data_IF_593143520855
#
_entry.id   IF_593143520855
#
_cell.length_a   1.000
_cell.length_b   1.000
_cell.length_c   1.000
_cell.angle_alpha   90.00
_cell.angle_beta   90.00
_cell.angle_gamma   90.00
#
_symmetry.space_group_name_H-M   'P 1'
#
loop_
_entity.id
_entity.type
_entity.pdbx_description
1 polymer ?
#
# COMPACT_ATOMS: atom_id res chain seq x y z
N UNK A 1 -12.04 -16.66 16.29
CA UNK A 1 -11.96 -16.14 17.69
C UNK A 1 -12.95 -15.01 17.76
N UNK A 2 -13.89 -14.34 18.69
CA UNK A 2 -14.44 -13.73 18.84
C UNK A 2 -14.00 -12.39 19.65
N UNK A 3 -14.18 -11.02 20.10
CA UNK A 3 -13.58 -10.20 20.81
C UNK A 3 -14.30 -10.60 22.09
N UNK A 4 -14.98 -11.20 22.08
CA UNK A 4 -15.40 -11.25 23.92
C UNK A 4 -14.68 -12.54 24.04
N UNK A 5 -14.74 -13.66 23.16
CA UNK A 5 -13.79 -14.72 23.43
C UNK A 5 -12.49 -14.46 23.89
N UNK A 6 -11.82 -13.40 23.00
CA UNK A 6 -10.44 -13.25 23.35
C UNK A 6 -10.07 -12.49 24.63
N UNK A 7 -10.92 -11.33 24.67
CA UNK A 7 -11.10 -10.83 26.45
C UNK A 7 -11.58 -11.50 27.85
N UNK A 8 -12.10 -12.77 27.24
CA UNK A 8 -12.52 -13.79 28.31
C UNK A 8 -11.31 -14.63 28.53
N UNK A 9 -10.54 -15.11 27.48
CA UNK A 9 -9.32 -16.12 27.84
C UNK A 9 -8.21 -15.07 28.09
N UNK A 10 -8.17 -13.88 28.02
CA UNK A 10 -7.21 -13.30 28.59
C UNK A 10 -7.44 -11.91 30.10
N UNK A 11 -8.59 -12.76 30.45
CA UNK A 11 -8.80 -11.98 31.80
C UNK A 11 -9.00 -10.15 31.24
N UNK A 12 -8.89 -10.02 29.83
CA UNK A 12 -9.40 -8.26 29.97
C UNK A 12 -10.88 -7.89 29.66
N UNK A 13 -11.51 -6.97 30.70
CA UNK A 13 -12.47 -6.17 30.11
C UNK A 13 -12.81 -5.77 28.72
N UNK A 14 -13.64 -5.81 28.54
CA UNK A 14 -14.12 -5.44 27.05
C UNK A 14 -14.21 -4.23 26.84
N UNK A 15 -14.28 -3.03 28.07
CA UNK A 15 -14.09 -1.69 28.03
C UNK A 15 -13.01 -1.27 27.37
N UNK A 16 -11.68 -1.93 28.59
CA UNK A 16 -11.05 -2.11 28.28
C UNK A 16 -9.91 -1.92 27.05
N UNK A 17 -10.62 -3.19 26.48
CA UNK A 17 -10.18 -3.70 25.13
C UNK A 17 -10.35 -2.68 24.13
N UNK A 18 -11.39 -2.20 24.16
CA UNK A 18 -12.35 -0.91 23.22
C UNK A 18 -11.60 0.31 23.47
N UNK A 19 -11.19 0.81 24.80
CA UNK A 19 -10.28 1.80 25.38
C UNK A 19 -8.58 2.16 24.28
N UNK A 20 -8.37 0.62 24.36
CA UNK A 20 -6.74 0.32 23.75
C UNK A 20 -7.08 0.34 22.30
N UNK A 21 -7.99 0.02 21.75
CA UNK A 21 -8.61 -0.02 20.13
C UNK A 21 -8.37 0.85 19.64
N UNK A 22 -9.29 1.76 20.33
CA UNK A 22 -9.57 3.32 20.26
C UNK A 22 -8.21 4.21 20.36
N UNK A 23 -7.97 3.88 21.48
CA UNK A 23 -6.23 4.67 21.53
C UNK A 23 -5.65 4.22 20.07
N UNK A 24 -5.12 2.72 19.88
CA UNK A 24 -4.23 2.44 19.25
C UNK A 24 -4.55 2.57 17.99
N UNK A 25 -5.81 2.90 17.16
CA UNK A 25 -6.11 3.72 16.13
C UNK A 25 -6.28 4.95 16.19
N UNK A 26 -6.04 5.98 17.02
CA UNK A 26 -5.80 7.34 17.62
C UNK A 26 -4.52 7.19 17.36
N UNK A 27 -3.53 6.70 18.05
CA UNK A 27 -1.99 6.58 17.15
C UNK A 27 -1.58 5.94 15.93
N UNK A 28 -2.05 5.44 15.20
CA UNK A 28 -1.77 5.11 14.33
C UNK A 28 -2.07 6.25 13.53
N UNK A 29 -3.05 7.27 13.27
CA UNK A 29 -3.55 7.72 13.02
C UNK A 29 -2.50 8.97 12.66
N UNK A 30 -2.03 9.55 14.43
CA UNK A 30 -1.00 10.52 14.49
C UNK A 30 0.23 10.37 14.00
N UNK A 31 0.75 8.65 13.44
CA UNK A 31 1.68 8.67 13.10
C UNK A 31 1.32 8.24 11.26
N UNK A 32 0.39 8.94 11.04
CA UNK A 32 0.83 9.28 9.27
C UNK A 32 1.45 9.95 9.08
N UNK A 33 2.34 10.20 9.68
CA UNK A 33 3.66 11.64 9.04
C UNK A 33 4.99 9.87 8.98
N UNK A 34 4.78 8.87 9.00
CA UNK A 34 5.92 7.97 8.60
C UNK A 34 6.36 7.72 7.25
N UNK A 35 7.41 6.98 6.71
CA UNK A 35 7.13 6.08 5.70
C UNK A 35 6.60 5.01 5.30
N UNK A 36 5.96 4.93 4.31
CA UNK A 36 5.32 3.53 4.28
C UNK A 36 5.76 3.04 3.26
N UNK A 37 5.93 1.66 3.46
CA UNK A 37 6.33 0.62 2.58
C UNK A 37 5.56 0.72 1.11
N UNK A 38 6.20 1.10 -0.15
CA UNK A 38 5.89 0.74 -1.41
C UNK A 38 6.39 -0.41 -1.94
N UNK A 39 5.39 -1.64 -1.99
CA UNK A 39 5.55 -2.82 -2.41
C UNK A 39 5.80 -2.89 -4.03
N UNK A 40 6.76 -2.91 -4.23
CA UNK A 40 6.77 -2.97 -6.26
C UNK A 40 6.41 -4.39 -6.44
N UNK A 41 5.82 -5.26 -5.92
CA UNK A 41 4.94 -6.83 -6.39
C UNK A 41 3.35 -6.47 -6.37
N UNK A 42 3.12 -5.70 -7.39
CA UNK A 42 2.13 -6.62 -8.19
C UNK A 42 0.75 -5.60 -8.45
N UNK A 43 0.74 -4.60 -8.81
CA UNK A 43 -0.52 -4.31 -9.47
C UNK A 43 0.00 -4.20 -10.68
N UNK A 44 -1.25 -5.29 -11.70
CA UNK A 44 -0.94 -5.14 -13.11
C UNK A 44 -0.97 -3.28 -13.33
N UNK A 45 -0.08 -2.94 -14.02
CA UNK A 45 -0.07 -1.79 -14.39
C UNK A 45 -1.50 -1.10 -15.56
N UNK A 46 -2.50 -0.95 -15.13
CA UNK A 46 -3.10 -1.38 -16.26
C UNK A 46 -3.28 0.42 -17.09
N UNK A 47 -2.19 0.07 -17.98
CA UNK A 47 -1.73 1.09 -18.84
C UNK A 47 -0.69 1.66 -18.43
N UNK A 48 1.02 1.52 -18.94
CA UNK A 48 2.07 2.69 -18.83
C UNK A 48 1.75 3.99 -19.91
N UNK A 49 1.69 4.96 -19.73
CA UNK A 49 1.61 6.05 -20.48
C UNK A 49 3.21 6.77 -20.42
N UNK A 50 3.57 6.63 -21.49
CA UNK A 50 5.04 7.20 -21.95
C UNK A 50 4.47 8.63 -22.22
N UNK A 51 4.93 9.67 -21.37
CA UNK A 51 4.88 11.27 -22.09
C UNK A 51 6.16 11.78 -22.89
N UNK A 52 6.00 12.17 -23.76
CA UNK A 52 7.36 12.43 -24.77
C UNK A 52 7.01 14.43 -24.21
N UNK A 53 7.92 14.77 -24.46
CA UNK A 53 8.51 16.64 -24.71
C UNK A 53 7.53 17.12 -25.91
N UNK A 54 7.33 16.41 -26.59
CA UNK A 54 6.83 16.94 -28.20
C UNK A 54 5.32 16.65 -27.87
N UNK A 55 4.76 16.15 -26.74
CA UNK A 55 3.39 15.72 -26.27
C UNK A 55 2.51 14.52 -26.83
N UNK A 56 3.02 13.89 -27.34
CA UNK A 56 3.02 12.46 -27.70
C UNK A 56 2.70 11.98 -26.72
N UNK A 57 1.83 10.59 -26.49
CA UNK A 57 1.13 10.01 -25.45
C UNK A 57 1.19 8.83 -25.61
N UNK A 58 1.89 7.65 -26.25
CA UNK A 58 1.23 6.22 -25.99
C UNK A 58 1.02 5.61 -25.10
N UNK A 59 -0.14 5.18 -25.01
CA UNK A 59 -0.89 3.76 -23.80
C UNK A 59 -0.15 2.65 -24.58
N UNK A 60 0.76 2.04 -23.64
CA UNK A 60 1.37 0.58 -23.78
C UNK A 60 0.67 -0.40 -22.97
N UNK A 61 -0.36 -1.43 -23.17
CA UNK A 61 -0.84 -2.39 -22.92
C UNK A 61 0.10 -3.19 -22.48
N UNK A 62 0.36 -4.58 -21.08
CA UNK A 62 1.11 -5.27 -21.51
C UNK A 62 2.75 -5.26 -21.45
N UNK A 63 2.99 -3.96 -20.74
CA UNK A 63 4.42 -3.95 -20.64
C UNK A 63 5.11 -4.79 -19.56
N UNK A 64 6.73 -4.86 -20.56
CA UNK A 64 7.54 -5.93 -19.15
C UNK A 64 8.32 -4.61 -19.16
N UNK A 65 8.51 -3.97 -17.41
CA UNK A 65 9.48 -3.10 -17.50
C UNK A 65 10.93 -3.35 -17.49
N UNK A 66 11.51 -4.61 -17.54
CA UNK A 66 12.76 -5.18 -17.98
C UNK A 66 13.33 -4.30 -19.59
N UNK A 67 12.25 -5.04 -20.57
CA UNK A 67 12.20 -4.91 -21.84
C UNK A 67 12.34 -3.15 -21.99
N UNK A 68 11.61 -2.16 -21.37
CA UNK A 68 12.04 -0.38 -21.47
C UNK A 68 12.89 -0.29 -20.96
N UNK A 69 13.81 -1.08 -20.02
CA UNK A 69 14.57 -0.61 -19.56
C UNK A 69 15.82 -1.05 -20.17
N UNK A 70 16.12 -1.91 -21.56
CA UNK A 70 16.92 -2.03 -21.91
C UNK A 70 16.97 -1.25 -23.41
N UNK A 71 15.49 -0.81 -23.43
CA UNK A 71 15.14 0.17 -25.08
C UNK A 71 15.88 1.58 -24.18
N UNK A 72 15.90 2.00 -23.27
CA UNK A 72 16.38 3.50 -22.53
C UNK A 72 18.25 3.31 -22.97
N UNK A 73 18.67 1.92 -22.42
CA UNK A 73 19.91 2.02 -22.65
C UNK A 73 20.43 1.82 -23.49
N UNK A 74 20.49 1.67 -25.27
CA UNK A 74 20.52 1.88 -26.26
C UNK A 74 20.43 2.64 -26.75
N UNK A 75 20.48 4.16 -26.21
CA UNK A 75 20.98 5.38 -26.81
C UNK A 75 21.97 5.98 -26.32
#
# INVERSE_FOLDING_TARGET
MTKKEFCRHHQIKLSTFGYWTTRYRRSCKESAGGFVQIDPGGAPLDGMQIIYPNGVRPSVEGYDAGLIGELIHLW
#
